data_IF_149548398969
#
_entry.id   IF_149548398969
#
_cell.length_a   1.000
_cell.length_b   1.000
_cell.length_c   1.000
_cell.angle_alpha   90.00
_cell.angle_beta   90.00
_cell.angle_gamma   90.00
#
_symmetry.space_group_name_H-M   'P 1'
#
loop_
_entity.id
_entity.type
_entity.pdbx_description
1 polymer ?
#
# COMPACT_ATOMS: atom_id res chain seq x y z
N UNK A 1 -5.96 -48.28 27.48
CA UNK A 1 -5.91 -47.10 28.10
C UNK A 1 -6.30 -45.66 26.87
N UNK A 2 -7.80 -45.85 26.98
CA UNK A 2 -8.75 -44.93 26.09
C UNK A 2 -8.11 -43.60 26.27
N UNK A 3 -7.48 -42.82 25.16
CA UNK A 3 -7.07 -41.49 25.35
C UNK A 3 -8.68 -40.67 24.78
N UNK A 4 -9.74 -40.21 25.55
CA UNK A 4 -10.54 -39.70 25.48
C UNK A 4 -10.55 -38.23 24.96
N UNK A 5 -10.20 -38.03 24.14
CA UNK A 5 -9.35 -36.33 23.24
C UNK A 5 -11.11 -35.67 23.43
N UNK A 6 -11.01 -34.52 24.88
CA UNK A 6 -11.79 -33.86 24.27
C UNK A 6 -12.19 -32.81 23.76
N UNK A 7 -12.63 -32.80 22.14
CA UNK A 7 -12.16 -31.31 21.64
C UNK A 7 -13.22 -30.34 22.30
N UNK A 8 -12.54 -29.71 23.23
CA UNK A 8 -13.35 -28.19 23.49
C UNK A 8 -14.18 -27.75 22.37
N UNK A 9 -15.43 -27.57 21.68
CA UNK A 9 -15.79 -26.53 20.94
C UNK A 9 -16.22 -25.57 21.66
N UNK A 10 -15.46 -24.58 21.40
CA UNK A 10 -15.47 -22.75 21.74
C UNK A 10 -16.46 -22.56 21.82
N UNK A 11 -17.71 -22.65 22.54
CA UNK A 11 -19.19 -22.42 22.23
C UNK A 11 -18.78 -20.60 21.73
N UNK A 12 -18.59 -19.92 20.81
CA UNK A 12 -18.73 -18.66 20.43
C UNK A 12 -19.65 -17.70 21.26
N UNK A 13 -19.98 -17.05 22.04
CA UNK A 13 -20.60 -16.30 22.79
C UNK A 13 -20.66 -14.80 21.77
N UNK A 14 -20.25 -14.60 20.81
CA UNK A 14 -20.67 -13.57 20.04
C UNK A 14 -22.22 -12.90 19.73
N UNK A 15 -22.31 -11.73 19.51
CA UNK A 15 -23.64 -11.18 19.08
C UNK A 15 -25.12 -12.39 18.48
N UNK A 16 -26.00 -12.59 19.00
CA UNK A 16 -26.95 -13.21 18.34
C UNK A 16 -27.42 -12.49 16.56
N UNK A 17 -27.13 -10.93 16.62
CA UNK A 17 -27.76 -10.29 15.64
C UNK A 17 -26.50 -9.27 15.56
N UNK A 18 -25.98 -9.52 14.31
CA UNK A 18 -24.84 -8.18 14.07
C UNK A 18 -25.37 -6.93 13.44
N UNK A 19 -25.28 -5.88 13.70
CA UNK A 19 -25.87 -4.37 12.96
C UNK A 19 -24.82 -4.14 12.38
N UNK A 20 -24.83 -3.86 10.96
CA UNK A 20 -23.86 -2.93 10.24
C UNK A 20 -23.93 -1.64 10.58
N UNK A 21 -24.77 -0.70 11.20
CA UNK A 21 -24.64 0.48 11.74
C UNK A 21 -23.57 0.66 12.86
N UNK A 22 -22.84 -0.21 13.35
CA UNK A 22 -21.83 -0.01 14.40
C UNK A 22 -20.80 -0.36 13.84
N UNK A 23 -20.08 0.39 13.34
CA UNK A 23 -18.71 0.71 12.65
C UNK A 23 -17.59 0.32 13.41
N UNK A 24 -16.37 -0.88 13.10
CA UNK A 24 -15.52 -0.69 14.13
C UNK A 24 -14.25 -0.81 12.86
N UNK A 25 -13.02 -0.93 13.47
CA UNK A 25 -11.60 -1.19 12.71
C UNK A 25 -12.14 -2.79 12.46
N UNK A 26 -12.11 -3.51 11.19
CA UNK A 26 -12.05 -4.66 11.32
C UNK A 26 -11.37 -5.87 11.58
N UNK A 27 -10.13 -4.69 11.18
CA UNK A 27 -8.61 -5.40 11.95
C UNK A 27 -8.49 -5.85 13.62
N UNK A 28 -8.55 -4.17 14.26
CA UNK A 28 -8.49 -4.25 15.32
C UNK A 28 -7.83 -2.29 15.87
N UNK A 29 -7.66 -2.80 17.01
CA UNK A 29 -7.08 -1.67 17.96
C UNK A 29 -5.86 -1.62 18.71
N UNK A 30 -4.88 -1.02 18.55
CA UNK A 30 -3.47 -1.03 19.25
C UNK A 30 -3.62 -1.49 20.73
N UNK A 31 -3.50 -1.86 22.00
CA UNK A 31 -3.50 -1.65 22.89
C UNK A 31 -3.44 -0.29 23.63
N UNK A 32 -2.45 0.46 23.20
CA UNK A 32 -2.11 1.82 23.15
C UNK A 32 -2.59 2.94 22.79
N UNK A 33 -3.63 2.97 21.74
CA UNK A 33 -4.32 3.24 20.63
C UNK A 33 -5.24 3.83 21.43
N UNK A 34 -5.68 5.34 20.40
CA UNK A 34 -7.28 5.88 20.76
C UNK A 34 -8.81 5.00 20.01
N UNK A 35 -9.52 4.00 20.67
CA UNK A 35 -10.41 2.89 20.06
C UNK A 35 -11.62 3.96 20.07
N UNK A 36 -12.41 3.87 18.75
CA UNK A 36 -13.33 4.18 18.45
C UNK A 36 -14.47 3.33 17.90
N UNK A 37 -15.42 3.05 18.27
CA UNK A 37 -16.43 2.73 17.20
C UNK A 37 -17.58 4.16 17.03
N UNK A 38 -17.97 4.10 15.39
CA UNK A 38 -18.73 5.06 15.04
C UNK A 38 -20.15 4.24 14.72
N UNK A 39 -21.12 4.88 15.54
CA UNK A 39 -22.51 4.11 15.90
C UNK A 39 -23.21 5.43 14.36
N UNK A 40 -24.00 4.95 13.14
CA UNK A 40 -24.45 5.68 11.93
C UNK A 40 -25.90 5.77 12.41
N UNK A 41 -26.94 6.19 12.09
CA UNK A 41 -28.34 6.85 11.34
C UNK A 41 -28.29 6.79 10.47
N UNK A 42 -28.67 6.60 9.14
CA UNK A 42 -28.72 7.32 7.99
C UNK A 42 -30.13 8.29 7.61
N UNK A 43 -29.39 8.86 7.41
CA UNK A 43 -30.77 10.20 7.41
C UNK A 43 -30.79 10.66 5.93
N UNK A 44 -29.89 11.19 5.11
CA UNK A 44 -29.90 11.20 3.70
C UNK A 44 -29.36 10.45 2.93
N UNK A 45 -29.40 10.31 1.49
CA UNK A 45 -28.34 9.56 0.54
C UNK A 45 -28.94 8.54 0.33
N UNK A 46 -27.85 7.55 -0.07
CA UNK A 46 -27.74 6.20 -1.12
C UNK A 46 -28.75 5.25 0.42
N UNK A 47 -28.23 5.28 1.25
CA UNK A 47 -28.37 4.38 2.61
C UNK A 47 -29.43 4.86 3.40
N UNK A 48 -30.31 6.06 3.16
CA UNK A 48 -31.18 6.66 3.99
C UNK A 48 -32.70 5.62 4.15
N UNK A 49 -32.89 4.91 3.42
CA UNK A 49 -33.89 3.88 3.67
C UNK A 49 -33.49 2.49 4.71
N UNK A 50 -32.28 2.40 5.02
CA UNK A 50 -31.81 1.53 6.22
C UNK A 50 -31.78 2.97 7.58
N UNK A 51 -32.82 2.75 8.23
CA UNK A 51 -32.51 3.95 9.72
C UNK A 51 -32.33 2.74 10.66
N UNK A 52 -31.09 3.45 11.35
CA UNK A 52 -31.09 2.77 12.68
C UNK A 52 -31.02 3.68 14.02
N UNK A 53 -31.84 3.54 15.00
CA UNK A 53 -32.35 4.52 16.40
C UNK A 53 -31.27 3.79 17.30
N UNK A 54 -30.22 4.28 17.29
CA UNK A 54 -28.85 3.59 18.39
C UNK A 54 -29.59 3.94 19.85
N UNK A 55 -29.30 3.40 20.35
CA UNK A 55 -29.34 2.98 21.93
C UNK A 55 -29.08 4.55 22.84
N UNK A 56 -29.86 5.90 22.86
CA UNK A 56 -29.02 6.76 23.66
C UNK A 56 -29.28 7.27 25.06
N UNK A 57 -28.76 7.53 25.77
CA UNK A 57 -28.62 7.71 27.19
C UNK A 57 -27.24 6.90 28.13
N UNK A 58 -27.60 7.12 29.01
CA UNK A 58 -25.98 6.63 29.84
C UNK A 58 -25.94 5.03 30.08
N UNK A 59 -24.73 4.93 29.33
CA UNK A 59 -24.23 3.68 29.71
C UNK A 59 -25.25 2.34 28.80
N UNK A 60 -25.39 3.23 27.47
CA UNK A 60 -26.27 1.67 26.65
C UNK A 60 -25.55 1.24 25.88
N UNK A 61 -24.12 1.64 25.47
CA UNK A 61 -23.15 0.43 24.67
C UNK A 61 -22.07 -0.23 25.54
N UNK A 62 -22.04 -1.36 25.39
CA UNK A 62 -20.58 -2.26 25.75
C UNK A 62 -19.60 -2.57 24.75
N UNK A 63 -18.45 -2.56 25.42
CA UNK A 63 -17.36 -3.78 24.74
C UNK A 63 -17.49 -4.64 25.50
N UNK A 64 -17.51 -6.17 24.89
CA UNK A 64 -18.03 -7.42 25.17
C UNK A 64 -16.81 -8.10 24.92
N UNK A 65 -16.25 -9.31 25.08
CA UNK A 65 -15.51 -10.35 24.87
C UNK A 65 -16.17 -11.07 24.08
N UNK A 66 -15.66 -11.54 22.98
CA UNK A 66 -16.49 -12.18 21.96
C UNK A 66 -16.52 -13.80 22.35
N UNK A 67 -15.33 -14.08 23.50
CA UNK A 67 -15.17 -15.67 24.24
C UNK A 67 -16.63 -16.21 25.13
N UNK A 68 -16.68 -14.85 25.83
CA UNK A 68 -18.07 -15.21 26.84
C UNK A 68 -18.82 -14.11 26.95
N UNK A 69 -18.93 -13.08 26.29
CA UNK A 69 -20.14 -12.54 25.92
C UNK A 69 -20.12 -11.48 27.14
N UNK A 70 -18.49 -11.21 28.44
CA UNK A 70 -18.22 -10.53 29.44
C UNK A 70 -18.25 -8.88 28.92
N UNK A 71 -19.07 -8.36 29.84
CA UNK A 71 -19.00 -6.98 29.12
C UNK A 71 -17.63 -6.24 30.09
N UNK A 72 -17.20 -5.91 29.43
CA UNK A 72 -15.51 -5.59 29.85
C UNK A 72 -15.07 -3.81 30.24
N UNK A 73 -16.36 -3.45 29.38
CA UNK A 73 -16.51 -1.73 29.14
C UNK A 73 -17.53 -1.41 29.22
N UNK A 74 -18.41 0.20 29.81
CA UNK A 74 -19.43 0.11 29.19
C UNK A 74 -19.33 1.56 29.03
N UNK A 75 -20.00 2.08 28.24
CA UNK A 75 -20.43 3.67 27.96
C UNK A 75 -21.36 4.45 27.25
N UNK A 76 -21.10 5.66 27.21
CA UNK A 76 -22.26 6.59 26.69
C UNK A 76 -21.76 6.76 25.41
N UNK A 77 -22.54 7.34 24.26
CA UNK A 77 -22.54 7.78 22.97
C UNK A 77 -22.69 9.10 23.19
N UNK A 78 -21.29 9.87 22.23
CA UNK A 78 -20.97 11.18 22.34
C UNK A 78 -21.76 11.23 20.86
N UNK A 79 -22.95 12.25 20.70
CA UNK A 79 -22.94 12.59 18.85
C UNK A 79 -21.98 13.23 18.45
N UNK A 80 -21.45 12.88 17.35
CA UNK A 80 -20.89 13.88 16.50
C UNK A 80 -21.33 15.03 16.06
N UNK A 81 -20.63 16.43 16.34
CA UNK A 81 -21.49 18.00 16.00
C UNK A 81 -22.40 17.93 16.23
N UNK A 82 -22.75 18.13 17.65
CA UNK A 82 -24.02 18.77 18.05
C UNK A 82 -25.50 17.86 18.08
N UNK A 83 -25.21 16.58 17.07
CA UNK A 83 -26.09 15.73 15.79
C UNK A 83 -26.15 16.54 14.96
N UNK A 84 -25.51 16.94 14.13
CA UNK A 84 -25.56 17.43 13.04
C UNK A 84 -25.86 16.01 11.83
N UNK A 85 -26.27 15.68 10.89
CA UNK A 85 -26.04 15.14 9.87
C UNK A 85 -24.56 15.51 9.66
N UNK A 86 -24.20 14.35 9.08
CA UNK A 86 -22.86 14.42 8.03
C UNK A 86 -23.34 15.17 6.58
N UNK A 87 -22.27 16.14 6.33
CA UNK A 87 -22.92 16.57 4.88
C UNK A 87 -22.28 15.64 3.83
N UNK A 88 -21.40 15.06 3.92
CA UNK A 88 -20.92 13.57 2.73
C UNK A 88 -21.43 12.31 3.00
N UNK A 89 -21.68 12.05 4.28
CA UNK A 89 -22.22 10.62 3.89
C UNK A 89 -23.96 10.66 4.17
N UNK A 90 -24.15 11.68 5.16
CA UNK A 90 -25.68 12.10 4.73
C UNK A 90 -26.38 11.50 6.15
N UNK A 91 -25.54 10.37 6.79
CA UNK A 91 -25.95 10.23 8.52
C UNK A 91 -25.80 11.32 9.34
N UNK A 92 -26.49 10.75 10.47
CA UNK A 92 -25.92 11.40 11.78
C UNK A 92 -25.27 10.62 12.47
N UNK A 93 -24.30 10.55 13.07
CA UNK A 93 -23.26 9.51 13.94
C UNK A 93 -23.12 10.09 15.40
N UNK A 94 -22.37 8.83 16.28
CA UNK A 94 -22.26 8.90 17.49
C UNK A 94 -20.98 8.10 17.71
N UNK A 95 -20.02 8.97 18.46
CA UNK A 95 -19.08 8.09 18.99
C UNK A 95 -19.34 7.50 20.10
N UNK A 96 -18.19 6.16 20.19
CA UNK A 96 -18.43 5.53 21.04
C UNK A 96 -16.49 5.21 21.34
N UNK A 97 -15.70 6.00 22.45
CA UNK A 97 -14.53 5.32 22.54
C UNK A 97 -14.60 4.13 23.86
N UNK A 98 -13.64 3.87 23.60
CA UNK A 98 -13.00 3.00 24.51
C UNK A 98 -11.81 2.69 24.86
N UNK A 99 -11.22 3.50 24.59
CA UNK A 99 -9.69 3.86 24.27
C UNK A 99 -8.84 3.05 25.98
N UNK A 100 -9.65 2.86 26.99
CA UNK A 100 -9.33 2.66 28.67
C UNK A 100 -9.31 0.58 28.60
N UNK A 101 -9.86 0.12 27.48
CA UNK A 101 -9.35 -0.92 27.18
C UNK A 101 -8.88 -1.62 26.04
N UNK A 102 -7.73 -2.14 26.98
CA UNK A 102 -5.99 -2.16 26.56
C UNK A 102 -6.15 -4.06 27.09
N UNK A 103 -6.56 -5.18 27.56
CA UNK A 103 -6.42 -6.05 27.53
C UNK A 103 -6.11 -6.61 26.06
N UNK A 104 -5.04 -7.00 25.61
CA UNK A 104 -5.17 -7.95 24.43
C UNK A 104 -6.36 -8.94 24.48
N UNK A 105 -7.22 -9.10 23.41
CA UNK A 105 -8.17 -10.30 22.93
C UNK A 105 -9.24 -9.95 21.69
N UNK A 106 -10.23 -10.56 21.72
CA UNK A 106 -11.48 -10.57 20.67
C UNK A 106 -12.22 -10.03 20.96
N UNK A 107 -13.06 -9.05 20.56
CA UNK A 107 -14.02 -8.07 21.55
C UNK A 107 -15.25 -7.88 20.44
N UNK A 108 -16.37 -7.02 21.08
CA UNK A 108 -17.56 -6.76 19.85
C UNK A 108 -17.74 -5.42 20.72
N UNK A 109 -18.21 -4.45 19.92
CA UNK A 109 -19.73 -3.57 20.38
C UNK A 109 -20.69 -4.01 20.79
N UNK A 110 -21.45 -3.44 21.69
CA UNK A 110 -22.68 -4.31 22.12
C UNK A 110 -23.95 -3.12 22.34
N UNK A 111 -25.08 -2.63 21.87
CA UNK A 111 -26.10 -1.68 21.99
C UNK A 111 -27.18 -2.94 22.69
N UNK A 112 -27.36 -2.18 23.93
CA UNK A 112 -28.41 -2.90 24.77
C UNK A 112 -29.54 -2.72 24.79
N UNK A 113 -29.69 -1.57 23.97
CA UNK A 113 -31.23 -0.93 23.73
C UNK A 113 -31.64 -1.74 22.51
N UNK A 114 -30.99 -2.24 21.79
CA UNK A 114 -31.42 -3.23 19.99
C UNK A 114 -31.31 -4.34 20.42
N UNK A 115 -30.09 -5.01 21.38
CA UNK A 115 -29.65 -5.87 21.23
C UNK A 115 -29.14 -6.79 20.43
N UNK A 116 -28.16 -6.32 19.71
CA UNK A 116 -27.32 -5.96 18.57
C UNK A 116 -25.87 -5.63 18.98
N UNK A 117 -24.70 -6.19 18.01
CA UNK A 117 -23.59 -5.87 18.33
C UNK A 117 -22.71 -6.00 16.72
N UNK A 118 -21.73 -5.30 16.98
CA UNK A 118 -20.75 -5.26 15.64
C UNK A 118 -20.22 -6.46 15.20
N UNK A 119 -19.32 -6.22 14.09
CA UNK A 119 -17.88 -7.68 13.70
C UNK A 119 -17.52 -7.78 14.88
N UNK A 120 -16.50 -8.94 15.01
CA UNK A 120 -16.06 -8.98 15.50
C UNK A 120 -14.35 -8.05 15.45
N UNK A 121 -13.40 -8.07 16.37
CA UNK A 121 -12.31 -6.95 16.17
C UNK A 121 -11.25 -7.79 17.11
N UNK A 122 -10.43 -7.52 16.95
CA UNK A 122 -9.02 -7.45 18.06
C UNK A 122 -8.06 -6.38 19.13
N UNK A 123 -8.28 -6.18 19.86
CA UNK A 123 -6.67 -5.36 20.85
C UNK A 123 -5.64 -6.30 21.03
N UNK A 124 -4.79 -5.56 20.50
CA UNK A 124 -3.68 -6.33 20.48
C UNK A 124 -2.32 -5.44 20.09
N UNK A 125 -1.52 -5.43 20.51
CA UNK A 125 0.10 -4.68 19.98
C UNK A 125 0.21 -5.12 17.84
N UNK A 126 -0.08 -6.31 17.94
CA UNK A 126 -0.12 -6.99 16.34
C UNK A 126 -0.95 -6.74 15.64
N UNK A 127 -1.63 -6.36 16.13
CA UNK A 127 -3.13 -6.26 15.03
C UNK A 127 -2.90 -6.03 13.37
N UNK A 128 -2.12 -5.22 13.19
CA UNK A 128 -1.56 -4.86 12.02
C UNK A 128 -0.65 -5.67 11.02
N UNK A 129 -0.02 -6.50 12.15
CA UNK A 129 0.99 -7.15 11.21
C UNK A 129 0.77 -7.83 10.16
N UNK A 130 -0.60 -9.01 10.27
CA UNK A 130 -0.96 -9.74 8.87
C UNK A 130 -0.86 -8.78 7.63
N UNK A 131 -1.58 -7.87 8.19
CA UNK A 131 -2.49 -7.00 7.33
C UNK A 131 -1.63 -5.52 6.50
N UNK A 132 -0.28 -5.74 7.21
CA UNK A 132 0.91 -5.23 6.20
C UNK A 132 1.77 -6.34 5.89
N UNK A 133 1.76 -7.47 6.28
CA UNK A 133 2.38 -8.72 5.59
C UNK A 133 1.20 -8.66 4.32
N UNK A 134 0.09 -8.69 4.04
CA UNK A 134 -0.29 -8.98 3.41
C UNK A 134 -0.47 -7.85 2.33
N UNK A 135 -0.74 -6.70 2.39
CA UNK A 135 -0.79 -5.39 1.62
C UNK A 135 0.65 -5.65 0.87
N UNK A 136 1.58 -5.89 1.78
CA UNK A 136 2.82 -5.94 0.87
C UNK A 136 3.15 -7.06 0.07
N UNK A 137 2.69 -7.92 0.34
CA UNK A 137 2.26 -9.53 -0.60
C UNK A 137 1.67 -8.80 -1.88
N UNK A 138 0.26 -8.04 -1.82
CA UNK A 138 0.26 -7.46 -3.11
C UNK A 138 0.85 -7.34 -4.11
N UNK A 139 1.92 -6.94 -3.97
CA UNK A 139 2.89 -6.21 -4.73
C UNK A 139 3.52 -7.51 -5.53
N UNK A 140 3.83 -8.55 -4.48
CA UNK A 140 4.20 -10.04 -5.33
C UNK A 140 2.96 -10.51 -6.20
N UNK A 141 2.19 -10.20 -5.99
CA UNK A 141 1.06 -10.83 -6.84
C UNK A 141 0.77 -9.78 -7.91
N UNK A 142 0.85 -8.89 -7.93
CA UNK A 142 0.98 -7.47 -9.26
C UNK A 142 2.30 -7.55 -9.87
N UNK A 143 3.31 -8.64 -9.83
CA UNK A 143 4.48 -9.07 -10.61
C UNK A 143 4.73 -9.22 -11.81
N UNK A 144 4.39 -8.38 -12.93
CA UNK A 144 4.41 -8.61 -14.61
C UNK A 144 6.02 -9.90 -14.82
N UNK A 145 5.90 -10.50 -15.39
CA UNK A 145 6.59 -11.18 -16.03
C UNK A 145 7.57 -12.21 -15.13
N UNK A 146 6.52 -12.71 -14.32
CA UNK A 146 7.02 -13.73 -12.68
C UNK A 146 5.78 -14.76 -12.45
N UNK A 147 6.29 -16.12 -12.03
CA UNK A 147 5.45 -17.26 -12.03
C UNK A 147 5.01 -16.36 -10.55
N UNK A 148 3.42 -17.30 -10.40
CA UNK A 148 3.27 -17.39 -9.43
C UNK A 148 3.08 -18.38 -8.61
N UNK A 149 3.81 -19.13 -8.45
CA UNK A 149 4.11 -20.38 -7.91
C UNK A 149 4.03 -21.08 -6.57
N UNK A 150 4.22 -21.78 -6.01
CA UNK A 150 3.49 -22.53 -4.63
C UNK A 150 5.24 -22.59 -3.99
N UNK A 151 5.62 -22.45 -3.04
CA UNK A 151 4.44 -22.35 -1.62
C UNK A 151 4.56 -20.09 -1.41
N UNK A 152 4.97 -19.87 -2.40
CA UNK A 152 5.13 -18.28 -2.29
C UNK A 152 3.57 -17.51 -2.79
N UNK A 153 2.85 -18.42 -3.51
CA UNK A 153 1.74 -18.01 -3.94
C UNK A 153 0.67 -18.62 -3.11
N UNK A 154 -0.66 -18.01 -2.95
CA UNK A 154 -1.50 -19.00 -2.35
C UNK A 154 -2.27 -19.25 -2.98
N UNK A 155 -2.94 -20.43 -2.79
CA UNK A 155 -4.27 -21.83 -3.44
C UNK A 155 -4.93 -20.66 -4.28
N UNK A 156 -5.20 -20.98 -5.74
CA UNK A 156 -6.25 -20.06 -6.41
C UNK A 156 -5.32 -18.59 -6.58
N UNK A 157 -4.59 -18.75 -6.38
CA UNK A 157 -3.33 -17.17 -6.58
C UNK A 157 -2.40 -17.78 -7.38
N UNK A 158 -1.76 -18.79 -7.63
CA UNK A 158 -1.01 -19.27 -9.09
C UNK A 158 -1.48 -19.11 -10.23
N UNK A 159 0.03 -18.63 -11.08
CA UNK A 159 -0.43 -18.44 -12.41
C UNK A 159 1.24 -18.39 -12.97
N UNK A 160 0.95 -18.96 -14.53
CA UNK A 160 2.59 -18.42 -15.58
C UNK A 160 3.33 -17.29 -15.39
N UNK A 161 4.00 -17.06 -15.70
CA UNK A 161 4.77 -15.67 -15.88
C UNK A 161 3.85 -15.21 -17.29
N UNK A 162 3.37 -13.96 -17.16
CA UNK A 162 2.41 -13.21 -17.97
C UNK A 162 3.10 -12.28 -19.11
N UNK A 163 2.82 -11.42 -19.84
CA UNK A 163 3.54 -10.69 -20.60
C UNK A 163 5.07 -11.22 -21.30
N UNK A 164 5.20 -12.19 -21.26
CA UNK A 164 6.99 -13.01 -21.66
C UNK A 164 6.61 -13.41 -23.25
N UNK A 165 5.72 -13.60 -24.24
CA UNK A 165 4.88 -14.39 -25.27
C UNK A 165 5.89 -13.58 -26.58
N UNK A 166 5.38 -13.97 -27.09
CA UNK A 166 5.50 -12.90 -29.25
C UNK A 166 5.00 -11.55 -28.99
N UNK A 167 6.29 -10.71 -28.87
CA UNK A 167 5.87 -8.78 -28.74
C UNK A 167 4.76 -8.43 -27.72
N UNK A 168 5.55 -9.32 -26.76
CA UNK A 168 5.15 -8.71 -24.88
C UNK A 168 6.50 -7.90 -24.77
N UNK A 169 6.52 -7.83 -22.99
CA UNK A 169 7.42 -6.84 -22.60
C UNK A 169 8.83 -7.25 -23.04
N UNK A 170 8.91 -8.80 -23.44
CA UNK A 170 10.82 -9.03 -23.30
C UNK A 170 11.28 -8.48 -24.96
N UNK A 171 10.10 -8.60 -25.46
CA UNK A 171 10.24 -7.77 -26.89
C UNK A 171 9.53 -6.55 -27.56
N UNK A 172 9.05 -5.62 -26.73
CA UNK A 172 8.42 -4.58 -26.64
C UNK A 172 8.64 -3.97 -27.60
N UNK A 173 7.77 -2.69 -28.38
CA UNK A 173 7.82 -1.90 -29.43
C UNK A 173 7.63 -0.96 -29.29
N UNK A 174 8.32 0.29 -29.70
CA UNK A 174 7.65 1.43 -29.72
C UNK A 174 6.48 1.66 -30.09
N UNK A 175 5.26 2.65 -29.64
CA UNK A 175 4.00 2.14 -29.93
C UNK A 175 3.75 3.53 -31.50
N UNK A 176 4.97 4.00 -31.79
CA UNK A 176 5.20 5.48 -32.21
C UNK A 176 5.66 4.87 -33.90
N UNK A 177 6.27 3.56 -33.36
CA UNK A 177 7.33 3.08 -34.51
C UNK A 177 7.23 1.66 -34.33
N UNK A 178 6.15 0.83 -34.33
CA UNK A 178 6.08 -0.47 -34.37
C UNK A 178 6.99 -1.43 -34.88
N UNK A 179 8.12 -1.56 -35.31
CA UNK A 179 9.25 -1.96 -35.99
C UNK A 179 10.19 -2.77 -35.18
N UNK A 180 10.36 -4.12 -35.92
CA UNK A 180 11.44 -4.82 -35.17
C UNK A 180 12.62 -4.18 -35.14
N UNK A 181 12.90 -3.09 -35.14
CA UNK A 181 14.31 -2.12 -35.07
C UNK A 181 13.90 -1.27 -33.70
N UNK A 182 12.61 -1.36 -32.98
CA UNK A 182 12.33 -0.56 -31.71
C UNK A 182 12.18 -1.11 -30.57
N UNK A 183 12.56 -2.48 -31.16
CA UNK A 183 12.88 -4.02 -29.82
C UNK A 183 13.39 -3.60 -28.49
N UNK A 184 12.85 -3.95 -27.20
CA UNK A 184 13.22 -3.45 -25.84
C UNK A 184 12.90 -4.46 -24.93
N UNK A 185 13.70 -5.44 -24.22
CA UNK A 185 13.63 -6.15 -23.47
C UNK A 185 12.93 -5.20 -21.99
N UNK A 186 11.45 -5.26 -21.38
CA UNK A 186 11.12 -4.41 -20.71
C UNK A 186 10.58 -4.81 -19.64
N UNK A 187 10.81 -6.12 -19.66
CA UNK A 187 9.96 -7.39 -18.85
C UNK A 187 10.32 -6.92 -17.15
N UNK A 188 9.46 -7.47 -16.34
CA UNK A 188 9.29 -7.34 -14.99
C UNK A 188 8.32 -6.26 -14.58
N UNK A 189 8.51 -5.92 -13.23
CA UNK A 189 7.87 -4.44 -12.48
C UNK A 189 6.59 -5.33 -11.99
N UNK A 190 5.92 -3.96 -11.62
CA UNK A 190 4.35 -4.30 -11.62
C UNK A 190 2.93 -4.21 -12.51
N UNK A 191 2.22 -4.69 -12.63
CA UNK A 191 0.62 -4.40 -13.37
C UNK A 191 0.53 -3.36 -11.84
N UNK A 192 0.05 -2.19 -12.61
CA UNK A 192 -0.37 -0.57 -12.24
C UNK A 192 -1.61 -0.82 -11.10
N UNK A 193 -2.17 -1.39 -12.10
CA UNK A 193 -3.58 -1.57 -10.97
C UNK A 193 -4.37 -3.12 -12.03
N UNK A 194 -5.70 -2.81 -12.26
CA UNK A 194 -6.49 -4.07 -12.46
C UNK A 194 -6.55 -4.66 -13.73
N UNK A 195 -5.58 -3.27 -14.75
CA UNK A 195 -4.82 -3.62 -16.16
C UNK A 195 -3.37 -3.77 -16.12
N UNK A 196 -2.91 -4.51 -17.11
CA UNK A 196 -1.65 -4.94 -16.76
C UNK A 196 -0.42 -3.86 -17.43
N UNK A 197 -1.34 -2.79 -17.77
CA UNK A 197 -0.50 -1.56 -18.00
C UNK A 197 0.76 -1.55 -16.44
N UNK A 198 1.89 -0.48 -17.14
CA UNK A 198 3.27 -0.10 -16.30
C UNK A 198 3.72 1.29 -16.57
N UNK A 199 2.93 1.97 -15.72
CA UNK A 199 3.71 3.67 -15.75
C UNK A 199 4.69 4.24 -15.09
N UNK A 200 5.61 4.71 -15.58
CA UNK A 200 6.98 5.07 -14.85
C UNK A 200 6.66 6.03 -13.72
N UNK A 201 5.68 6.72 -14.31
CA UNK A 201 5.02 8.61 -13.07
C UNK A 201 4.65 7.83 -11.83
N UNK A 202 3.65 6.49 -12.17
CA UNK A 202 2.89 6.01 -11.27
C UNK A 202 3.63 5.53 -10.24
N UNK A 203 4.79 4.83 -10.06
CA UNK A 203 5.46 4.19 -9.41
C UNK A 203 6.29 5.01 -8.19
N UNK A 204 5.92 6.92 -8.29
CA UNK A 204 6.52 7.71 -8.05
C UNK A 204 5.89 7.84 -6.38
N UNK A 205 4.92 7.68 -6.52
CA UNK A 205 3.77 7.98 -5.06
C UNK A 205 4.19 6.66 -4.19
N UNK A 206 3.97 5.04 -4.70
CA UNK A 206 4.17 3.69 -4.22
C UNK A 206 5.53 3.44 -3.84
N UNK A 207 6.59 3.94 -4.77
CA UNK A 207 8.28 3.08 -3.98
C UNK A 207 8.49 4.47 -3.41
N UNK A 208 8.76 5.32 -3.41
CA UNK A 208 8.59 6.99 -2.63
C UNK A 208 8.07 6.52 -1.01
N UNK A 209 6.93 6.29 -0.94
CA UNK A 209 5.91 6.03 0.31
C UNK A 209 6.78 5.15 0.80
N UNK A 210 6.75 3.39 0.27
CA UNK A 210 7.01 2.51 0.41
C UNK A 210 8.89 2.81 1.50
N UNK A 211 9.78 3.92 0.70
CA UNK A 211 10.92 3.46 1.15
C UNK A 211 11.35 4.26 2.20
N UNK A 212 10.06 5.89 2.27
CA UNK A 212 10.02 6.50 3.35
C UNK A 212 9.54 5.90 4.58
N UNK A 213 8.83 4.80 4.28
CA UNK A 213 8.05 4.18 4.82
C UNK A 213 9.54 3.06 6.02
N UNK A 214 10.51 2.46 5.39
CA UNK A 214 11.46 1.52 5.77
C UNK A 214 12.33 2.19 6.45
N UNK A 215 12.63 3.73 5.89
CA UNK A 215 13.39 4.62 6.30
C UNK A 215 12.97 4.88 7.61
N UNK A 216 11.77 5.18 8.22
CA UNK A 216 10.82 5.62 9.09
C UNK A 216 10.98 4.93 10.37
N UNK A 217 10.77 3.23 10.05
CA UNK A 217 10.52 2.22 10.84
C UNK A 217 10.76 1.13 10.40
N UNK A 218 12.63 0.79 10.01
CA UNK A 218 13.18 -0.67 9.38
C UNK A 218 13.22 -1.59 9.86
N UNK A 219 13.31 -1.85 11.25
CA UNK A 219 12.71 -3.36 12.15
C UNK A 219 11.85 -3.89 11.88
N UNK A 220 9.97 -3.27 11.30
CA UNK A 220 8.82 -3.52 11.24
C UNK A 220 9.04 -4.31 10.14
N UNK A 221 10.25 -3.77 9.46
CA UNK A 221 10.20 -5.14 7.54
C UNK A 221 10.95 -6.10 8.25
N UNK A 222 10.25 -7.49 8.21
CA UNK A 222 10.89 -8.19 8.19
C UNK A 222 11.12 -9.08 7.12
N UNK A 223 12.42 -10.18 7.29
CA UNK A 223 12.67 -11.18 5.69
C UNK A 223 11.93 -12.63 5.88
N UNK A 224 10.33 -12.31 5.76
CA UNK A 224 9.34 -13.34 6.60
C UNK A 224 8.24 -13.96 6.00
N UNK A 225 8.03 -12.56 5.02
CA UNK A 225 6.39 -12.40 4.32
C UNK A 225 5.99 -13.90 3.37
N UNK A 226 6.84 -14.85 3.09
CA UNK A 226 7.18 -16.19 1.77
C UNK A 226 7.60 -15.50 0.72
N UNK A 227 7.85 -14.15 0.31
CA UNK A 227 8.29 -13.95 -1.40
C UNK A 227 9.35 -14.84 -1.54
N UNK A 228 9.34 -15.31 -2.71
CA UNK A 228 10.47 -16.31 -3.15
C UNK A 228 11.81 -15.74 -2.62
N UNK A 229 12.38 -14.46 -2.53
CA UNK A 229 13.35 -13.43 -2.15
C UNK A 229 13.61 -13.88 -0.37
N UNK A 230 12.29 -14.60 0.35
CA UNK A 230 12.38 -14.61 1.68
C UNK A 230 13.31 -14.89 2.03
N UNK A 231 13.93 -14.70 3.50
CA UNK A 231 15.53 -15.93 3.61
C UNK A 231 16.74 -15.16 3.35
N UNK A 232 16.99 -14.46 2.74
CA UNK A 232 18.28 -13.69 2.14
C UNK A 232 18.93 -12.84 2.84
N UNK A 233 18.41 -12.08 3.58
CA UNK A 233 18.89 -11.30 4.80
C UNK A 233 19.27 -9.75 4.68
N UNK A 234 17.89 -9.63 2.91
CA UNK A 234 17.31 -8.62 2.75
C UNK A 234 15.19 -8.55 3.33
N UNK A 235 15.08 -7.39 4.02
CA UNK A 235 13.89 -7.01 4.46
C UNK A 235 13.12 -7.11 2.58
N UNK A 236 12.14 -7.83 2.86
CA UNK A 236 11.40 -8.85 1.96
C UNK A 236 10.47 -7.09 1.08
N UNK A 237 10.35 -6.36 2.06
CA UNK A 237 9.64 -4.79 1.29
C UNK A 237 10.74 -4.03 0.36
N UNK A 238 12.13 -4.34 1.15
CA UNK A 238 13.25 -4.02 -0.20
C UNK A 238 13.38 -4.86 -1.52
N UNK A 239 13.00 -6.25 -0.77
CA UNK A 239 13.34 -6.91 -2.52
C UNK A 239 12.14 -7.01 -3.14
N UNK A 240 10.82 -6.70 -2.86
CA UNK A 240 9.74 -6.16 -3.62
C UNK A 240 9.97 -4.93 -4.49
N UNK A 241 10.34 -3.70 -4.14
CA UNK A 241 11.10 -2.79 -4.14
C UNK A 241 11.55 -3.38 -5.44
N UNK A 242 12.94 -3.66 -5.05
CA UNK A 242 13.99 -4.02 -6.21
C UNK A 242 13.47 -4.68 -7.30
N UNK A 243 12.52 -5.66 -7.13
CA UNK A 243 11.84 -5.80 -8.54
C UNK A 243 10.80 -4.95 -9.57
N UNK A 244 10.63 -3.97 -8.76
CA UNK A 244 10.13 -2.90 -10.01
C UNK A 244 11.33 -2.30 -9.95
N UNK A 245 12.40 -1.65 -9.23
CA UNK A 245 13.06 -1.10 -9.48
C UNK A 245 14.37 -1.69 -10.43
N UNK A 246 14.12 -2.95 -10.70
CA UNK A 246 14.84 -3.52 -12.32
C UNK A 246 14.22 -3.45 -13.47
N UNK A 247 12.44 -2.89 -13.33
CA UNK A 247 11.92 -2.48 -14.43
C UNK A 247 12.14 -1.01 -14.52
N UNK A 248 12.38 -0.48 -14.05
CA UNK A 248 12.89 0.94 -14.09
C UNK A 248 13.87 1.00 -14.31
N UNK A 249 15.41 0.49 -14.35
CA UNK A 249 16.62 0.43 -14.90
C UNK A 249 16.44 0.27 -16.34
N UNK A 250 15.11 -0.78 -16.59
CA UNK A 250 15.33 -1.24 -17.71
C UNK A 250 14.35 -0.15 -18.71
N UNK A 251 13.61 0.73 -18.27
CA UNK A 251 12.77 1.78 -18.70
C UNK A 251 13.76 2.95 -19.31
N UNK A 252 15.05 2.98 -18.34
CA UNK A 252 16.07 4.03 -18.92
C UNK A 252 16.70 4.04 -19.75
N UNK A 253 16.84 4.57 -20.74
CA UNK A 253 17.84 4.78 -22.10
C UNK A 253 19.31 5.15 -21.63
N UNK A 254 19.73 5.06 -22.63
CA UNK A 254 21.97 5.15 -22.46
C UNK A 254 21.91 6.25 -22.37
N UNK A 255 20.74 7.60 -22.82
CA UNK A 255 21.58 9.19 -22.41
C UNK A 255 20.89 9.16 -21.40
N UNK A 256 20.18 8.49 -20.30
CA UNK A 256 19.66 8.51 -18.57
C UNK A 256 18.25 8.76 -19.29
N UNK A 257 17.59 9.23 -20.40
CA UNK A 257 16.08 9.52 -20.06
C UNK A 257 15.23 8.25 -19.82
N UNK A 258 13.92 8.34 -19.05
CA UNK A 258 13.01 7.08 -19.15
C UNK A 258 12.33 7.40 -19.94
N UNK A 259 11.33 5.74 -20.64
CA UNK A 259 10.49 5.81 -21.40
C UNK A 259 9.12 5.59 -20.20
N UNK A 260 8.27 6.31 -20.80
CA UNK A 260 6.99 6.63 -19.96
C UNK A 260 6.35 5.72 -19.56
N UNK A 261 5.75 4.66 -20.31
CA UNK A 261 5.11 3.54 -19.74
C UNK A 261 4.86 2.39 -20.94
N UNK A 262 4.74 0.83 -20.00
CA UNK A 262 4.67 -0.06 -21.15
C UNK A 262 3.29 -0.64 -20.88
N UNK A 263 2.58 -0.87 -22.11
CA UNK A 263 0.89 -1.63 -22.23
C UNK A 263 0.15 -2.23 -23.29
N UNK A 264 -0.46 -2.11 -23.46
CA UNK A 264 -1.17 -2.54 -24.49
C UNK A 264 -2.14 -1.35 -25.09
N UNK A 265 -2.64 -1.14 -26.71
CA UNK A 265 -3.98 -0.75 -27.04
C UNK A 265 -4.85 -1.26 -26.82
N UNK A 266 -6.23 -0.01 -26.30
CA UNK A 266 -7.41 -0.15 -26.44
C UNK A 266 -7.70 -1.14 -24.90
N UNK A 267 -6.97 -1.17 -24.00
CA UNK A 267 -7.23 -1.85 -23.08
C UNK A 267 -7.27 -3.25 -23.25
N UNK A 268 -6.57 -3.81 -23.93
CA UNK A 268 -6.72 -5.11 -24.25
C UNK A 268 -6.09 -6.09 -23.01
N UNK A 269 -7.02 -7.06 -22.65
CA UNK A 269 -6.33 -7.96 -21.58
C UNK A 269 -6.97 -9.50 -21.34
N UNK A 270 -6.88 -10.29 -21.24
CA UNK A 270 -7.20 -11.62 -20.92
C UNK A 270 -6.82 -12.31 -19.23
N UNK A 271 -7.77 -12.87 -18.74
CA UNK A 271 -7.22 -13.04 -17.10
C UNK A 271 -7.42 -14.87 -17.30
N UNK A 272 -6.34 -15.64 -16.21
CA UNK A 272 -5.27 -15.25 -15.70
C UNK A 272 -4.17 -14.15 -16.78
N UNK A 273 -3.91 -13.26 -16.19
CA UNK A 273 -2.75 -12.37 -16.48
C UNK A 273 -1.72 -13.57 -17.83
N UNK A 274 -1.36 -14.53 -17.33
CA UNK A 274 -0.66 -15.14 -18.14
C UNK A 274 -1.33 -15.69 -19.25
N UNK A 275 -2.61 -15.44 -19.90
CA UNK A 275 -3.41 -15.93 -21.16
C UNK A 275 -3.30 -14.71 -21.95
N UNK A 276 -3.32 -13.71 -21.40
CA UNK A 276 -3.17 -12.57 -22.40
C UNK A 276 -1.70 -12.43 -23.21
N UNK A 277 -2.39 -12.33 -24.65
CA UNK A 277 -1.39 -12.56 -25.79
C UNK A 277 -1.37 -11.44 -26.49
N UNK A 278 -2.08 -10.32 -25.99
CA UNK A 278 -1.83 -9.39 -26.34
C UNK A 278 -0.49 -8.41 -26.69
N UNK A 279 -0.15 -7.76 -27.75
CA UNK A 279 1.05 -7.17 -28.36
C UNK A 279 1.51 -5.83 -27.03
N UNK A 280 2.38 -5.89 -26.73
CA UNK A 280 2.93 -4.78 -25.98
C UNK A 280 3.78 -3.60 -26.29
N UNK A 281 4.02 -2.34 -25.92
CA UNK A 281 3.89 -1.75 -26.84
C UNK A 281 4.55 -0.46 -25.27
N UNK A 282 5.56 0.27 -26.17
CA UNK A 282 5.78 1.65 -25.08
C UNK A 282 6.11 2.97 -25.42
N UNK A 283 5.84 3.41 -24.55
CA UNK A 283 5.66 4.86 -25.20
C UNK A 283 6.77 5.62 -25.19
N UNK A 284 7.07 7.13 -25.40
CA UNK A 284 8.89 7.47 -25.66
C UNK A 284 9.08 8.06 -24.25
N UNK A 285 10.12 9.21 -24.32
CA UNK A 285 10.74 8.92 -23.20
C UNK A 285 10.23 10.34 -22.76
N UNK A 286 9.98 10.67 -21.59
CA UNK A 286 9.72 11.98 -21.07
C UNK A 286 10.43 12.52 -19.92
N UNK A 287 10.78 13.84 -19.90
CA UNK A 287 11.11 14.70 -18.55
C UNK A 287 10.42 14.41 -17.42
N UNK A 288 9.12 13.80 -17.71
CA UNK A 288 8.25 13.47 -16.30
C UNK A 288 8.89 12.27 -15.48
N UNK A 289 8.92 10.99 -16.64
CA UNK A 289 9.13 9.76 -16.13
C UNK A 289 10.91 9.63 -15.66
N UNK A 290 11.58 10.85 -16.19
CA UNK A 290 13.01 11.07 -15.92
C UNK A 290 13.18 11.31 -14.35
N UNK A 291 12.59 12.21 -13.83
CA UNK A 291 12.46 13.32 -12.63
C UNK A 291 11.50 12.09 -11.66
N UNK A 292 10.67 11.16 -12.05
CA UNK A 292 10.35 10.03 -11.53
C UNK A 292 11.93 8.84 -11.13
N UNK A 293 12.34 8.96 -11.84
CA UNK A 293 13.44 7.87 -11.72
C UNK A 293 14.56 8.22 -11.24
N UNK A 294 15.35 9.41 -11.45
CA UNK A 294 15.76 10.30 -10.87
C UNK A 294 15.97 10.43 -9.09
N UNK A 295 14.30 10.52 -8.60
CA UNK A 295 14.50 10.34 -7.32
C UNK A 295 14.21 9.77 -6.51
N UNK A 296 13.34 8.48 -7.26
CA UNK A 296 13.29 7.12 -6.89
C UNK A 296 14.55 6.42 -6.71
N UNK A 297 15.30 6.19 -7.73
CA UNK A 297 16.41 5.95 -7.65
C UNK A 297 17.43 6.14 -7.09
N UNK A 298 17.79 7.59 -6.41
CA UNK A 298 18.55 8.17 -5.33
C UNK A 298 18.14 7.45 -4.01
N UNK A 299 16.39 7.87 -3.78
CA UNK A 299 15.97 7.27 -2.47
C UNK A 299 15.99 5.94 -2.09
N UNK A 300 16.15 4.91 -3.20
CA UNK A 300 16.60 3.73 -3.27
C UNK A 300 17.82 3.66 -3.27
N UNK A 301 18.51 4.12 -3.49
CA UNK A 301 20.37 3.90 -3.22
C UNK A 301 20.76 4.11 -1.88
N UNK A 302 19.93 4.85 -1.00
CA UNK A 302 19.88 5.61 0.28
C UNK A 302 19.85 3.83 1.23
N UNK A 303 18.68 3.49 0.80
CA UNK A 303 17.90 2.32 1.48
C UNK A 303 18.92 1.27 1.37
N UNK A 304 19.46 0.86 0.34
CA UNK A 304 20.21 -0.35 0.05
C UNK A 304 21.77 -0.61 0.42
N UNK A 305 22.28 1.46 0.48
CA UNK A 305 23.39 1.31 1.21
C UNK A 305 23.01 1.08 3.11
N UNK A 306 22.10 1.41 3.70
CA UNK A 306 21.81 1.34 4.74
C UNK A 306 22.21 -0.30 5.18
N UNK A 307 21.86 -1.19 4.29
CA UNK A 307 22.02 -2.75 4.77
C UNK A 307 23.20 -3.38 4.91
N UNK A 308 24.14 -2.31 4.53
CA UNK A 308 25.68 -2.47 4.75
C UNK A 308 26.36 -4.00 4.16
N UNK A 309 25.44 -4.44 3.40
CA UNK A 309 26.24 -5.71 2.44
C UNK A 309 26.77 -5.40 1.00
N UNK A 310 27.33 -6.03 0.67
CA UNK A 310 28.32 -6.65 -0.76
C UNK A 310 26.98 -6.47 -1.77
N UNK A 311 26.13 -7.16 -1.99
CA UNK A 311 25.22 -7.51 -2.98
C UNK A 311 24.18 -5.82 -2.72
N UNK A 312 23.97 -5.34 -1.85
CA UNK A 312 23.01 -4.45 -1.70
C UNK A 312 23.77 -3.21 -1.89
N UNK A 313 24.82 -2.81 -1.80
CA UNK A 313 26.32 -2.02 -1.66
C UNK A 313 26.15 -1.61 -3.27
N UNK A 314 26.22 -2.66 -4.45
CA UNK A 314 26.83 -3.11 -5.52
C UNK A 314 25.10 -2.38 -6.49
N UNK A 315 23.89 -3.08 -6.07
CA UNK A 315 22.65 -2.23 -6.67
C UNK A 315 22.45 -0.98 -6.31
N UNK A 316 23.20 -0.58 -4.89
CA UNK A 316 22.65 0.81 -5.09
C UNK A 316 23.80 1.90 -5.80
N UNK A 317 24.83 1.42 -5.98
CA UNK A 317 25.83 1.74 -6.73
C UNK A 317 25.31 2.14 -8.02
N UNK A 318 24.73 1.19 -8.43
CA UNK A 318 23.69 1.12 -9.61
C UNK A 318 22.63 2.05 -10.01
N UNK A 319 21.79 2.24 -8.93
CA UNK A 319 20.67 3.02 -8.91
C UNK A 319 21.42 4.39 -8.72
N UNK A 320 22.56 4.82 -7.93
CA UNK A 320 23.17 6.16 -7.63
C UNK A 320 23.54 6.82 -8.59
N UNK A 321 23.87 5.73 -9.98
CA UNK A 321 24.23 5.96 -11.40
C UNK A 321 23.07 6.51 -12.54
N UNK A 322 22.52 5.54 -12.08
CA UNK A 322 21.14 5.93 -13.00
C UNK A 322 19.87 6.91 -12.52
N UNK A 323 19.73 7.18 -10.97
CA UNK A 323 19.83 8.81 -10.71
C UNK A 323 20.52 10.17 -11.34
N UNK A 324 21.76 9.93 -11.23
CA UNK A 324 22.73 11.18 -12.05
C UNK A 324 22.60 10.89 -13.29
N UNK A 325 21.97 9.97 -13.98
CA UNK A 325 22.17 10.45 -15.69
C UNK A 325 20.95 10.43 -15.80
N UNK A 326 19.19 10.02 -15.06
CA UNK A 326 18.40 10.56 -15.24
C UNK A 326 18.41 12.41 -14.83
N UNK A 327 19.05 12.10 -13.92
CA UNK A 327 18.53 13.84 -13.56
C UNK A 327 19.43 14.86 -14.29
N UNK A 328 20.37 14.27 -15.37
CA UNK A 328 21.34 14.99 -16.40
C UNK A 328 20.10 15.29 -17.30
N UNK A 329 19.44 14.35 -17.70
CA UNK A 329 18.33 14.55 -18.71
C UNK A 329 17.65 15.79 -18.67
N UNK A 330 17.33 15.84 -17.50
CA UNK A 330 15.94 17.05 -16.88
C UNK A 330 16.93 18.21 -17.04
N UNK A 331 18.33 18.57 -16.38
CA UNK A 331 18.82 19.84 -16.90
C UNK A 331 18.92 19.88 -18.12
N UNK A 332 19.08 19.16 -19.26
CA UNK A 332 19.33 19.28 -20.37
C UNK A 332 17.49 19.78 -21.41
N UNK A 333 17.08 19.45 -20.19
CA UNK A 333 15.19 19.82 -21.18
C UNK A 333 15.15 21.52 -21.47
N UNK A 334 15.29 21.59 -22.43
CA UNK A 334 15.00 23.09 -23.01
C UNK A 334 13.60 23.45 -21.94
N UNK A 335 12.55 23.04 -21.65
CA UNK A 335 11.37 23.35 -20.63
C UNK A 335 12.21 24.06 -19.43
N UNK A 336 13.03 23.39 -18.65
CA UNK A 336 13.89 23.17 -17.64
C UNK A 336 14.59 24.38 -17.57
N UNK A 337 15.50 24.38 -18.51
CA UNK A 337 16.25 25.85 -18.98
C UNK A 337 15.88 27.03 -19.15
N UNK A 338 14.80 27.11 -19.93
CA UNK A 338 13.61 28.31 -19.96
C UNK A 338 13.00 28.88 -18.57
N UNK A 339 12.81 27.52 -18.03
CA UNK A 339 12.21 28.30 -16.54
C UNK A 339 13.16 28.50 -15.77
N UNK A 340 14.58 28.03 -15.58
CA UNK A 340 16.03 28.49 -14.74
C UNK A 340 15.93 29.98 -15.16
N UNK A 341 15.86 29.97 -16.98
CA UNK A 341 16.13 31.37 -17.68
C UNK A 341 14.77 32.74 -16.99
N UNK A 342 14.03 32.16 -16.79
CA UNK A 342 13.31 33.18 -16.58
C UNK A 342 13.16 33.35 -15.03
N UNK A 343 13.25 32.57 -13.62
CA UNK A 343 13.38 32.60 -12.39
C UNK A 343 14.94 31.90 -12.37
N UNK A 344 15.78 32.91 -11.93
CA UNK A 344 17.17 32.42 -11.86
C UNK A 344 17.36 32.20 -10.09
N UNK A 345 17.38 30.97 -9.74
CA UNK A 345 17.74 30.90 -8.24
C UNK A 345 19.06 30.76 -7.84
N UNK A 346 19.64 32.36 -7.12
CA UNK A 346 20.72 32.89 -6.77
C UNK A 346 21.15 31.72 -5.71
N UNK A 347 21.18 30.15 -5.61
CA UNK A 347 21.64 29.39 -4.91
C UNK A 347 22.20 28.56 -5.66
N UNK A 348 23.56 27.59 -4.87
CA UNK A 348 24.23 27.05 -5.55
C UNK A 348 23.82 25.50 -5.08
N UNK A 349 23.21 24.35 -5.63
CA UNK A 349 22.50 23.62 -5.50
C UNK A 349 23.24 22.48 -4.37
N UNK A 350 24.41 22.15 -4.13
CA UNK A 350 25.03 21.36 -3.04
C UNK A 350 24.33 21.85 -2.03
N UNK A 351 24.22 22.86 -1.22
CA UNK A 351 23.21 23.02 -0.24
C UNK A 351 21.32 22.15 -0.44
N UNK A 352 21.02 22.38 -1.23
CA UNK A 352 19.09 22.06 -1.68
C UNK A 352 18.58 21.34 -1.28
N UNK A 353 20.08 19.74 -1.50
CA UNK A 353 19.60 18.26 -1.04
C UNK A 353 19.73 18.29 0.75
N UNK A 354 20.46 18.83 1.35
CA UNK A 354 20.11 18.74 2.71
C UNK A 354 19.06 19.88 3.56
N UNK A 355 19.15 20.66 2.44
CA UNK A 355 17.66 21.94 3.18
C UNK A 355 16.30 21.53 3.11
N UNK A 356 15.79 20.08 2.63
CA UNK A 356 14.63 19.67 2.18
C UNK A 356 14.26 18.66 3.51
N UNK A 357 15.71 18.34 4.34
CA UNK A 357 15.74 17.77 5.21
C UNK A 357 15.36 18.56 6.95
N UNK A 358 15.68 18.97 6.39
CA UNK A 358 15.79 20.46 7.82
C UNK A 358 14.83 21.32 8.01
N UNK A 359 13.79 21.07 6.36
CA UNK A 359 13.04 22.43 6.45
C UNK A 359 11.55 22.02 7.51
N UNK A 360 11.23 20.78 7.22
CA UNK A 360 10.20 19.55 7.90
C UNK A 360 10.14 19.52 9.66
N UNK A 361 11.28 19.84 10.21
CA UNK A 361 11.77 19.71 11.12
C UNK A 361 11.56 21.16 12.70
N UNK A 362 11.35 22.42 11.66
CA UNK A 362 10.74 23.57 12.31
C UNK A 362 9.27 23.99 11.93
N UNK A 363 8.36 23.01 11.13
CA UNK A 363 7.01 23.43 11.15
C UNK A 363 6.17 22.74 12.18
N UNK A 364 6.78 21.81 12.69
CA UNK A 364 6.03 20.99 14.07
C UNK A 364 6.08 21.76 15.53
N UNK A 365 7.13 22.93 15.79
CA UNK A 365 6.99 22.90 16.88
C UNK A 365 7.20 24.70 16.63
N UNK A 366 5.36 25.43 16.94
CA UNK A 366 4.99 25.92 17.80
C UNK A 366 3.33 26.17 17.59
N UNK A 367 2.91 26.53 19.02
CA UNK A 367 2.02 25.70 19.51
C UNK A 367 0.45 25.83 18.88
#
# INVERSE_FOLDING_TARGET
>A
MLLIIFRFERIFAGPTVIDYHIHVDQFGYRCDAVKIAVISNPHTGYNSDDPFLPGTGTNKYEVRRWSDDVAVFTGTLKPWNAGATHSQSGDKVWWFTFSTVSTPGEYYIFDKTNGVGSCKFQIGDNVYDEVMKAGLKTFYYQRCGSNKASPFADNGWTDAACHIGTQQDTDCRLVTNPSASTSRDLHGGWHDAGDYNKYVNFTWTTLTSLLLAYEANPSVWKDDIGLPESGNGIPDLLDELRYELHWLLRMQQGDGALLSVVGTQNFASASPPSADAAFRWYGPATTSAALTGASVFALAAIQFYSLNNVATTAFADTLKVAATNAYKTILCSKIIQLILIIHPTTQPFTQSVVHLSKSKAKIRAKP
#
